data_IF_253429271140
#
_entry.id   IF_253429271140
#
_cell.length_a   1.000
_cell.length_b   1.000
_cell.length_c   1.000
_cell.angle_alpha   90.00
_cell.angle_beta   90.00
_cell.angle_gamma   90.00
#
_symmetry.space_group_name_H-M   'P 1'
#
loop_
_entity.id
_entity.type
_entity.pdbx_description
1 polymer ?
#
# COMPACT_ATOMS: atom_id res chain seq x y z
N UNK A 1 -5.80 4.20 -19.27
CA UNK A 1 -6.21 2.48 -18.81
C UNK A 1 -7.24 1.97 -17.83
N UNK A 2 -8.02 2.52 -18.35
CA UNK A 2 -9.55 2.38 -17.79
C UNK A 2 -9.50 2.20 -16.19
N UNK A 3 -8.60 1.94 -14.87
CA UNK A 3 -8.42 2.24 -14.17
C UNK A 3 -9.23 2.54 -13.49
N UNK A 4 -10.24 2.26 -12.23
CA UNK A 4 -10.94 3.22 -11.71
C UNK A 4 -10.49 4.07 -10.39
N UNK A 5 -10.49 5.46 -10.50
CA UNK A 5 -9.81 6.14 -9.49
C UNK A 5 -10.56 6.88 -8.48
N UNK A 6 -10.65 7.85 -7.58
CA UNK A 6 -11.51 8.31 -6.46
C UNK A 6 -11.77 9.63 -7.54
N UNK A 7 -13.48 9.79 -7.48
CA UNK A 7 -14.11 10.49 -8.23
C UNK A 7 -13.46 12.18 -7.55
N UNK A 8 -12.94 12.93 -8.44
CA UNK A 8 -12.54 13.68 -7.95
C UNK A 8 -12.32 14.83 -9.09
N UNK A 9 -11.91 16.11 -9.53
CA UNK A 9 -11.56 16.92 -9.98
C UNK A 9 -10.24 16.56 -11.39
N UNK A 10 -10.23 16.89 -12.44
CA UNK A 10 -9.69 16.60 -13.42
C UNK A 10 -8.84 17.49 -13.37
N UNK A 11 -8.84 18.51 -13.32
CA UNK A 11 -8.71 20.11 -13.48
C UNK A 11 -8.02 20.62 -12.05
N UNK A 12 -6.58 21.27 -12.00
CA UNK A 12 -6.20 22.06 -10.49
C UNK A 12 -7.83 22.95 -10.39
N UNK A 13 -7.72 23.37 -9.33
CA UNK A 13 -8.34 24.75 -8.57
C UNK A 13 -7.49 25.42 -7.67
N UNK A 14 -7.98 26.83 -8.17
CA UNK A 14 -6.84 27.66 -7.22
C UNK A 14 -8.11 28.24 -6.20
N UNK A 15 -9.34 28.70 -6.38
CA UNK A 15 -10.00 29.56 -5.58
C UNK A 15 -11.15 28.92 -5.16
N UNK A 16 -11.40 29.20 -3.85
CA UNK A 16 -12.67 28.96 -3.21
C UNK A 16 -14.01 28.44 -3.31
N UNK A 17 -14.12 29.78 -4.86
CA UNK A 17 -15.39 29.51 -5.49
C UNK A 17 -15.06 28.62 -6.52
N UNK A 18 -14.21 28.02 -7.27
CA UNK A 18 -13.76 26.98 -7.81
C UNK A 18 -14.14 25.63 -7.01
N UNK A 19 -13.63 25.61 -6.03
CA UNK A 19 -13.17 24.44 -5.36
C UNK A 19 -15.37 24.25 -4.88
N UNK A 20 -15.85 25.13 -4.65
CA UNK A 20 -17.17 24.91 -3.95
C UNK A 20 -17.99 24.37 -5.26
N UNK A 21 -17.71 25.28 -6.50
CA UNK A 21 -18.62 24.74 -7.34
C UNK A 21 -18.12 23.09 -7.90
N UNK A 22 -16.68 22.58 -7.58
CA UNK A 22 -16.00 21.32 -8.39
C UNK A 22 -17.03 20.19 -6.44
N UNK A 23 -16.94 20.49 -5.24
CA UNK A 23 -17.28 19.91 -4.40
C UNK A 23 -19.32 19.38 -4.78
N UNK A 24 -19.91 20.45 -5.01
CA UNK A 24 -21.12 20.34 -5.59
C UNK A 24 -21.55 18.87 -6.23
N UNK A 25 -20.35 18.44 -7.41
CA UNK A 25 -20.29 17.34 -7.98
C UNK A 25 -20.29 16.27 -7.42
N UNK A 26 -19.02 16.71 -6.33
CA UNK A 26 -18.08 15.36 -6.08
C UNK A 26 -18.70 14.65 -4.51
N UNK A 27 -19.23 15.54 -3.97
CA UNK A 27 -20.23 15.75 -2.61
C UNK A 27 -19.73 15.26 -1.39
N UNK A 28 -20.12 15.87 -0.32
CA UNK A 28 -19.50 15.41 1.09
C UNK A 28 -19.38 13.94 1.83
N UNK A 29 -18.18 13.45 2.31
CA UNK A 29 -17.19 14.14 2.70
C UNK A 29 -15.75 14.30 1.37
N UNK A 30 -15.43 15.39 1.37
CA UNK A 30 -14.40 15.75 0.46
C UNK A 30 -12.72 15.85 1.01
N UNK A 31 -12.07 15.51 0.22
CA UNK A 31 -10.65 15.54 0.45
C UNK A 31 -9.81 16.67 -0.36
N UNK A 32 -9.17 17.52 0.51
CA UNK A 32 -8.31 18.82 -0.01
C UNK A 32 -7.08 18.02 -0.33
N UNK A 33 -6.59 18.08 -1.74
CA UNK A 33 -4.96 18.18 -1.50
C UNK A 33 -4.40 19.10 -2.07
N UNK A 34 -3.04 19.24 -1.99
CA UNK A 34 -2.17 20.10 -2.46
C UNK A 34 -1.67 19.16 -3.68
N UNK A 35 -1.17 19.94 -4.85
CA UNK A 35 -0.45 19.04 -6.11
C UNK A 35 1.06 18.52 -5.72
N UNK A 36 1.50 19.72 -4.81
CA UNK A 36 2.97 19.24 -4.00
C UNK A 36 2.87 18.44 -2.98
N UNK A 37 2.28 18.72 -1.96
CA UNK A 37 1.72 17.85 -1.19
C UNK A 37 2.11 16.15 -0.92
N UNK A 38 2.89 15.56 0.11
CA UNK A 38 3.34 14.25 0.25
C UNK A 38 3.24 14.31 1.64
N UNK A 39 3.09 12.64 2.34
CA UNK A 39 3.14 12.57 3.71
C UNK A 39 1.99 13.11 4.48
N UNK A 40 0.92 13.51 4.08
CA UNK A 40 -0.08 14.40 5.11
C UNK A 40 -0.13 15.87 5.19
N UNK A 41 0.61 15.94 4.37
CA UNK A 41 0.72 17.41 4.47
C UNK A 41 0.23 18.22 3.23
N UNK A 42 -0.52 19.40 3.26
CA UNK A 42 -1.11 20.11 2.68
C UNK A 42 -2.28 19.19 2.22
N UNK A 43 -3.04 18.31 3.02
CA UNK A 43 -4.15 17.45 2.73
C UNK A 43 -5.15 17.42 4.02
N UNK A 44 -6.61 17.88 3.89
CA UNK A 44 -7.62 17.92 5.24
C UNK A 44 -8.55 17.71 4.01
N UNK A 45 -9.61 17.10 5.18
CA UNK A 45 -11.04 16.10 4.79
C UNK A 45 -11.81 17.48 5.60
N UNK A 46 -12.85 17.88 4.67
CA UNK A 46 -13.70 18.45 4.87
C UNK A 46 -15.20 17.49 4.81
N UNK A 47 -15.82 17.41 6.13
CA UNK A 47 -17.29 16.85 6.37
C UNK A 47 -18.58 17.24 5.99
N UNK A 48 -18.37 18.77 5.76
CA UNK A 48 -19.68 19.64 5.70
C UNK A 48 -19.41 21.17 4.14
N UNK A 49 -20.53 21.83 4.10
CA UNK A 49 -20.19 23.41 3.49
C UNK A 49 -19.56 24.17 4.32
N UNK A 50 -20.08 23.87 5.88
CA UNK A 50 -19.50 25.29 6.83
C UNK A 50 -18.03 25.23 6.51
N UNK A 51 -17.34 24.43 6.59
CA UNK A 51 -15.64 23.84 7.25
C UNK A 51 -14.91 23.86 6.14
N UNK A 52 -15.16 24.06 4.90
CA UNK A 52 -15.06 23.64 3.66
C UNK A 52 -13.63 24.32 3.50
N UNK A 53 -14.79 26.08 2.94
CA UNK A 53 -13.90 27.21 2.75
C UNK A 53 -12.78 27.31 3.56
N UNK A 54 -12.98 27.21 4.83
CA UNK A 54 -11.52 27.75 5.87
C UNK A 54 -10.39 26.27 5.63
N UNK A 55 -10.88 24.94 5.63
CA UNK A 55 -9.88 24.31 5.60
C UNK A 55 -9.16 24.20 3.91
N UNK A 56 -9.82 24.22 2.85
CA UNK A 56 -9.43 24.74 1.74
C UNK A 56 -8.24 25.88 1.77
N UNK A 57 -8.69 27.25 2.19
CA UNK A 57 -7.88 28.56 2.45
C UNK A 57 -6.51 27.62 2.87
N UNK A 58 -6.95 27.09 4.50
CA UNK A 58 -6.06 26.61 5.49
C UNK A 58 -4.68 25.41 4.49
N UNK A 59 -5.10 24.61 3.70
CA UNK A 59 -4.55 23.41 3.18
C UNK A 59 -4.23 24.18 2.20
N UNK A 60 -4.31 25.12 1.39
CA UNK A 60 -3.47 25.78 0.20
C UNK A 60 -2.38 27.35 1.08
N UNK A 61 -2.74 27.44 1.81
CA UNK A 61 -1.71 28.46 2.68
C UNK A 61 -0.79 27.18 2.79
N UNK A 62 -0.84 26.40 3.64
CA UNK A 62 0.38 25.48 3.86
C UNK A 62 0.94 24.79 2.87
N UNK A 63 0.55 24.64 1.73
CA UNK A 63 1.23 24.50 0.63
C UNK A 63 1.92 25.47 -0.12
N UNK A 64 1.57 26.66 -0.24
CA UNK A 64 2.35 27.67 -0.70
C UNK A 64 3.34 27.97 -0.05
N UNK A 65 3.41 28.09 1.49
CA UNK A 65 4.26 28.14 2.65
C UNK A 65 5.18 26.88 2.09
N UNK A 66 5.17 25.17 2.39
CA UNK A 66 5.79 24.52 2.04
C UNK A 66 6.70 24.04 1.18
N UNK A 67 5.92 24.75 0.15
CA UNK A 67 6.51 23.76 -1.52
C UNK A 67 6.23 25.49 -2.80
N UNK A 68 6.00 26.17 -2.09
CA UNK A 68 5.36 27.63 -3.10
C UNK A 68 5.11 27.71 -4.06
N UNK A 69 3.75 26.66 -3.92
CA UNK A 69 2.39 25.68 -5.06
C UNK A 69 1.03 26.02 -4.40
N UNK A 70 0.10 26.67 -5.37
CA UNK A 70 -1.27 27.15 -4.66
C UNK A 70 -2.04 25.80 -5.45
N UNK A 71 -1.54 25.01 -6.10
CA UNK A 71 -2.53 24.11 -6.55
C UNK A 71 -2.96 23.30 -5.61
N UNK A 72 -4.04 23.00 -5.86
CA UNK A 72 -5.06 22.21 -5.43
C UNK A 72 -6.12 21.48 -6.20
N UNK A 73 -6.73 20.21 -6.00
CA UNK A 73 -7.03 18.88 -5.94
C UNK A 73 -8.10 19.09 -5.02
N UNK A 74 -9.28 18.29 -5.60
CA UNK A 74 -10.40 17.74 -4.22
C UNK A 74 -10.79 16.10 -4.92
N UNK A 75 -11.35 15.39 -3.80
CA UNK A 75 -11.23 13.72 -4.19
C UNK A 75 -12.67 13.52 -3.52
N UNK A 76 -13.14 12.65 -3.32
CA UNK A 76 -13.98 11.94 -2.61
C UNK A 76 -13.32 11.52 -1.54
N UNK A 77 -14.06 11.74 -0.18
CA UNK A 77 -13.11 10.64 0.39
C UNK A 77 -13.51 9.90 1.30
N UNK A 78 -12.80 8.93 0.96
CA UNK A 78 -13.30 7.49 1.34
C UNK A 78 -13.34 7.03 2.29
N UNK A 79 -14.32 7.03 2.96
CA UNK A 79 -14.65 6.48 4.85
C UNK A 79 -14.35 4.94 5.25
N UNK A 80 -13.26 4.47 6.10
CA UNK A 80 -12.93 3.87 6.26
C UNK A 80 -12.50 2.73 5.53
N UNK A 81 -11.38 2.83 4.31
CA UNK A 81 -11.20 2.18 3.57
C UNK A 81 -10.74 0.97 4.05
N UNK A 82 -10.74 -0.47 3.19
CA UNK A 82 -9.53 -1.26 3.55
C UNK A 82 -8.44 -0.76 2.64
N UNK A 83 -7.14 -1.00 2.88
CA UNK A 83 -5.43 -0.76 1.64
C UNK A 83 -5.58 -2.46 1.59
N UNK A 84 -5.55 -2.53 0.37
CA UNK A 84 -5.93 -3.74 -1.01
C UNK A 84 -4.94 -3.22 -2.07
N UNK A 85 -3.61 -4.28 -1.83
CA UNK A 85 -2.54 -4.15 -2.86
C UNK A 85 -2.77 -5.31 -3.48
N UNK A 86 -2.11 -5.26 -4.79
CA UNK A 86 -2.16 -6.39 -6.10
C UNK A 86 -0.33 -6.64 -6.66
N UNK A 87 0.31 -7.73 -6.19
CA UNK A 87 1.23 -8.03 -6.67
C UNK A 87 1.27 -8.61 -7.55
N UNK A 88 2.04 -7.08 -8.87
CA UNK A 88 2.47 -7.36 -10.23
C UNK A 88 3.87 -8.30 -10.43
N UNK A 89 4.39 -9.05 -11.76
CA UNK A 89 5.47 -9.41 -12.15
C UNK A 89 5.24 -8.94 -13.45
N UNK A 90 6.11 -8.45 -14.07
CA UNK A 90 6.49 -7.76 -15.54
C UNK A 90 7.86 -8.00 -15.80
N UNK A 91 7.75 -8.45 -17.43
CA UNK A 91 9.01 -8.51 -18.13
C UNK A 91 9.52 -7.64 -19.36
N UNK A 92 10.59 -7.69 -19.52
CA UNK A 92 10.50 -6.98 -20.66
C UNK A 92 10.07 -7.42 -22.78
N UNK A 93 9.20 -8.77 -21.73
CA UNK A 93 9.28 -9.33 -23.63
C UNK A 93 7.09 -8.75 -23.68
N UNK A 94 6.89 -8.13 -22.25
CA UNK A 94 5.51 -7.13 -22.33
C UNK A 94 4.54 -8.61 -21.65
N UNK A 95 5.16 -9.55 -20.76
CA UNK A 95 4.20 -10.56 -19.97
C UNK A 95 3.81 -9.89 -18.87
N UNK A 96 3.42 -9.64 -18.53
CA UNK A 96 2.72 -8.89 -16.88
C UNK A 96 1.34 -9.72 -16.66
N UNK A 97 2.15 -10.39 -15.32
CA UNK A 97 1.21 -10.87 -14.27
C UNK A 97 0.72 -10.51 -12.98
N UNK A 98 -0.39 -10.85 -12.32
CA UNK A 98 -0.67 -10.76 -10.62
C UNK A 98 -0.71 -12.24 -10.21
N UNK A 99 -0.09 -12.08 -8.57
CA UNK A 99 -0.03 -12.82 -7.81
C UNK A 99 -1.22 -12.64 -6.41
N UNK A 100 -1.64 -12.26 -6.70
CA UNK A 100 -2.80 -12.36 -5.82
C UNK A 100 -2.95 -10.69 -5.32
N UNK A 101 -3.85 -10.81 -4.14
CA UNK A 101 -3.69 -9.88 -3.11
C UNK A 101 -2.78 -9.60 -1.87
N UNK A 102 -2.84 -8.79 -1.49
CA UNK A 102 -2.58 -8.57 0.40
C UNK A 102 -3.59 -7.39 0.65
N UNK A 103 -4.24 -7.20 2.12
CA UNK A 103 -4.94 -6.61 2.75
C UNK A 103 -3.54 -6.43 3.77
N UNK A 104 -3.54 -4.66 3.86
CA UNK A 104 -2.60 -4.22 4.45
C UNK A 104 -3.60 -3.04 5.32
N UNK A 105 -4.54 -3.26 5.90
CA UNK A 105 -5.32 -2.48 6.23
C UNK A 105 -5.14 -2.07 7.56
N UNK A 106 -4.22 -3.10 8.13
CA UNK A 106 -3.81 -2.76 9.92
C UNK A 106 -2.62 -1.92 10.05
N UNK A 107 -2.91 -0.83 10.21
CA UNK A 107 -2.30 -0.03 10.00
C UNK A 107 -2.19 1.04 11.53
N UNK A 108 -0.58 1.55 11.60
CA UNK A 108 -0.48 2.83 12.77
C UNK A 108 -0.42 4.07 12.18
N UNK A 109 -0.75 5.37 12.31
CA UNK A 109 -0.32 6.64 11.78
C UNK A 109 0.02 6.01 10.19
N UNK A 110 -0.65 5.71 9.10
CA UNK A 110 -0.07 5.41 7.75
C UNK A 110 0.85 4.36 7.84
N UNK A 111 1.67 3.64 8.52
CA UNK A 111 2.33 2.75 8.61
C UNK A 111 1.71 1.31 8.60
N UNK A 112 1.87 0.70 7.76
CA UNK A 112 1.96 -1.44 7.48
C UNK A 112 2.20 -1.51 8.91
N UNK A 113 1.54 -2.14 9.60
CA UNK A 113 1.69 -3.17 10.73
C UNK A 113 1.69 -5.27 10.88
N UNK A 114 0.55 -5.06 10.20
CA UNK A 114 0.37 -6.67 10.29
C UNK A 114 -0.42 -6.66 8.30
N UNK A 115 -0.21 -7.63 7.69
CA UNK A 115 -0.38 -7.69 6.41
C UNK A 115 -0.86 -9.44 6.48
N UNK A 116 -2.00 -9.21 5.53
CA UNK A 116 -2.65 -10.75 5.08
C UNK A 116 -2.87 -11.15 3.64
N UNK A 117 -2.58 -12.28 2.92
CA UNK A 117 -3.27 -12.84 1.58
C UNK A 117 -3.30 -14.34 1.89
N UNK A 118 -4.50 -14.57 1.22
CA UNK A 118 -5.71 -13.87 0.63
C UNK A 118 -6.48 -13.04 1.60
N UNK A 119 -6.98 -11.38 1.05
CA UNK A 119 -7.81 -10.51 1.52
C UNK A 119 -9.09 -11.21 1.87
N UNK A 120 -9.47 -11.48 3.04
CA UNK A 120 -10.92 -11.88 3.26
C UNK A 120 -11.91 -11.46 3.27
N UNK A 121 -12.11 -10.04 2.67
CA UNK A 121 -12.91 -9.18 2.91
C UNK A 121 -13.37 -8.96 1.16
N UNK A 122 -12.77 -9.89 0.32
CA UNK A 122 -13.13 -9.46 -1.16
C UNK A 122 -13.76 -10.77 -1.87
N UNK A 123 -14.84 -11.08 -2.20
CA UNK A 123 -15.09 -12.30 -3.25
C UNK A 123 -14.06 -12.69 -4.52
N UNK A 124 -13.93 -13.92 -4.76
CA UNK A 124 -13.25 -14.08 -5.68
C UNK A 124 -13.42 -13.67 -7.49
N UNK A 125 -14.54 -12.99 -7.50
CA UNK A 125 -15.32 -11.92 -8.36
C UNK A 125 -14.94 -10.86 -8.36
N UNK A 126 -14.03 -10.03 -6.87
CA UNK A 126 -13.64 -9.07 -7.02
C UNK A 126 -12.07 -9.22 -7.04
N UNK A 127 -11.40 -10.16 -6.52
CA UNK A 127 -10.10 -10.53 -6.80
C UNK A 127 -9.85 -10.82 -8.24
N UNK A 128 -10.96 -11.07 -8.92
CA UNK A 128 -10.05 -10.76 -10.22
C UNK A 128 -10.08 -10.13 -10.97
N UNK A 129 -11.07 -9.11 -10.97
CA UNK A 129 -11.49 -7.96 -11.43
C UNK A 129 -9.92 -6.69 -10.91
N UNK A 130 -9.90 -6.62 -9.92
CA UNK A 130 -8.49 -6.18 -9.41
C UNK A 130 -7.23 -6.57 -9.57
N UNK A 131 -7.45 -8.11 -9.90
CA UNK A 131 -6.11 -8.42 -10.53
C UNK A 131 -5.65 -7.95 -12.11
N UNK A 132 -6.91 -8.53 -12.85
CA UNK A 132 -7.36 -7.84 -14.12
C UNK A 132 -6.74 -6.22 -14.87
N UNK A 133 -7.25 -5.49 -13.33
CA UNK A 133 -7.38 -4.16 -13.35
C UNK A 133 -6.05 -3.46 -13.15
N UNK A 134 -5.30 -4.36 -11.86
CA UNK A 134 -3.68 -3.65 -11.53
C UNK A 134 -2.58 -4.58 -12.73
N UNK A 135 -2.79 -5.24 -13.38
CA UNK A 135 -2.45 -6.10 -14.85
C UNK A 135 -2.79 -4.86 -15.87
N UNK A 136 -3.65 -4.11 -16.48
CA UNK A 136 -3.51 -3.18 -17.28
C UNK A 136 -2.82 -1.89 -16.50
N UNK A 137 -3.27 -1.41 -15.22
CA UNK A 137 -2.24 0.15 -14.98
C UNK A 137 -0.70 -0.48 -15.45
N UNK A 138 0.08 -1.59 -14.67
CA UNK A 138 0.92 -1.94 -15.06
C UNK A 138 1.08 -1.94 -16.14
N UNK A 139 1.12 -2.70 -17.52
CA UNK A 139 0.97 -2.79 -19.11
C UNK A 139 0.91 -1.00 -19.06
N UNK A 140 -0.07 0.00 -19.04
CA UNK A 140 -0.52 0.94 -19.51
C UNK A 140 0.88 2.19 -19.23
N UNK A 141 1.31 1.57 -17.83
CA UNK A 141 2.75 2.21 -17.21
C UNK A 141 4.32 1.46 -18.11
N UNK A 142 4.08 0.60 -19.04
CA UNK A 142 5.44 -0.18 -19.38
C UNK A 142 6.33 -0.72 -18.26
N UNK A 143 5.37 -1.19 -17.27
CA UNK A 143 6.36 -1.53 -16.14
C UNK A 143 7.07 -2.94 -16.53
N UNK A 144 8.60 -3.04 -15.70
CA UNK A 144 9.37 -4.03 -15.79
C UNK A 144 9.46 -4.26 -14.21
N UNK A 145 9.71 -5.35 -14.16
CA UNK A 145 10.14 -6.31 -12.19
C UNK A 145 8.63 -6.25 -11.89
N UNK A 146 9.04 -6.53 -10.47
CA UNK A 146 8.07 -6.96 -9.15
C UNK A 146 7.81 -5.29 -8.22
N UNK A 147 6.41 -5.23 -8.92
CA UNK A 147 5.95 -3.64 -8.15
C UNK A 147 4.26 -4.08 -7.51
N UNK A 148 3.93 -3.36 -7.32
CA UNK A 148 2.55 -3.17 -6.41
C UNK A 148 1.98 -2.32 -6.99
N UNK A 149 0.08 -2.56 -6.78
CA UNK A 149 -0.73 -1.72 -7.37
C UNK A 149 -1.72 -1.37 -6.30
N UNK A 150 -1.50 -0.64 -5.71
CA UNK A 150 -2.49 -0.27 -4.18
C UNK A 150 -4.17 0.55 -4.58
N UNK A 151 -4.63 -0.13 -3.92
CA UNK A 151 -6.03 0.09 -4.04
C UNK A 151 -6.53 0.76 -2.49
N UNK A 152 -7.92 1.58 -2.89
CA UNK A 152 -8.85 1.73 -1.53
C UNK A 152 -10.00 1.30 -1.90
N UNK A 153 -10.06 0.18 -0.92
CA UNK A 153 -12.02 -0.77 -1.58
C UNK A 153 -12.49 -0.15 0.12
N UNK A 154 -13.46 0.98 -1.23
CA UNK A 154 -14.91 1.11 0.39
C UNK A 154 -15.40 -0.32 0.79
N UNK A 155 -17.07 -0.26 1.18
CA UNK A 155 -17.41 -0.80 1.86
C UNK A 155 -18.86 -0.97 1.24
N UNK A 156 -18.70 -0.70 0.09
CA UNK A 156 -19.72 -1.23 -0.98
C UNK A 156 -19.19 -2.02 -1.88
N UNK A 157 -17.65 -2.53 -1.73
CA UNK A 157 -17.61 -3.12 -2.85
C UNK A 157 -16.52 -2.61 -4.07
N UNK A 158 -16.79 -1.31 -4.15
CA UNK A 158 -15.92 -0.52 -5.02
C UNK A 158 -14.91 0.13 -4.56
N UNK A 159 -13.37 -0.34 -6.01
CA UNK A 159 -12.18 -0.01 -5.34
C UNK A 159 -11.35 0.93 -6.09
N UNK A 160 -10.76 1.95 -5.68
CA UNK A 160 -9.82 2.98 -6.45
C UNK A 160 -8.61 2.75 -6.74
N UNK A 161 -8.18 3.17 -7.54
CA UNK A 161 -6.50 3.40 -7.50
C UNK A 161 -5.97 4.33 -6.95
N UNK A 162 -5.15 3.91 -5.94
CA UNK A 162 -4.06 5.16 -5.17
C UNK A 162 -2.78 5.12 -5.75
N UNK A 163 -1.90 3.81 -5.79
CA UNK A 163 -0.56 4.35 -6.07
C UNK A 163 0.12 3.10 -6.82
N UNK A 164 1.33 3.36 -7.34
CA UNK A 164 2.34 2.14 -7.95
C UNK A 164 3.38 2.76 -7.27
N UNK A 165 3.88 0.97 -6.76
CA UNK A 165 5.08 0.73 -5.82
C UNK A 165 6.02 0.27 -6.74
N UNK A 166 6.58 0.79 -7.25
CA UNK A 166 7.62 0.43 -8.63
C UNK A 166 9.28 -0.35 -7.63
N UNK A 167 8.93 -1.72 -7.00
CA UNK A 167 10.07 -1.98 -6.34
C UNK A 167 9.30 -3.18 -5.35
N UNK A 168 10.21 -4.11 -4.85
CA UNK A 168 9.53 -4.54 -3.59
C UNK A 168 9.37 -4.08 -2.49
N UNK A 169 8.12 -4.34 -1.97
CA UNK A 169 7.60 -4.24 -0.40
C UNK A 169 7.78 -5.01 0.60
N UNK A 170 7.73 -4.31 1.88
CA UNK A 170 8.19 -5.56 3.25
C UNK A 170 7.42 -6.93 2.99
N UNK A 171 5.94 -6.72 3.03
CA UNK A 171 5.08 -7.99 2.81
C UNK A 171 5.00 -8.67 1.28
N UNK A 172 5.97 -8.43 1.00
CA UNK A 172 6.45 -9.30 -0.22
C UNK A 172 5.69 -11.14 0.06
N UNK A 173 6.00 -11.30 1.47
CA UNK A 173 6.70 -12.87 1.69
C UNK A 173 5.50 -13.56 1.81
N UNK A 174 4.16 -12.57 2.54
CA UNK A 174 2.75 -13.58 2.68
C UNK A 174 3.00 -13.83 1.16
N UNK A 175 2.79 -13.23 -0.09
CA UNK A 175 2.44 -13.46 -1.54
C UNK A 175 3.52 -14.80 -2.12
N UNK A 176 4.85 -15.18 -1.70
CA UNK A 176 5.72 -15.40 -1.81
C UNK A 176 4.58 -17.22 -1.24
N UNK A 177 4.29 -17.18 0.13
CA UNK A 177 3.64 -18.57 0.56
C UNK A 177 2.54 -18.31 0.02
N UNK A 178 1.54 -17.91 -0.47
CA UNK A 178 0.14 -18.43 -1.10
C UNK A 178 0.71 -18.61 -2.73
N UNK A 179 0.94 -18.24 -3.33
CA UNK A 179 1.54 -18.12 -4.88
C UNK A 179 2.40 -19.31 -5.05
N UNK A 180 3.17 -19.51 -4.06
CA UNK A 180 5.10 -20.27 -3.97
C UNK A 180 5.65 -19.91 -5.54
N UNK A 181 5.73 -18.60 -5.61
CA UNK A 181 6.48 -17.80 -6.30
C UNK A 181 7.62 -16.80 -5.40
N UNK A 182 8.85 -17.55 -5.76
CA UNK A 182 9.91 -16.82 -5.50
C UNK A 182 10.30 -15.38 -6.01
N UNK A 183 9.37 -14.32 -5.77
CA UNK A 183 10.02 -13.01 -5.92
C UNK A 183 10.92 -12.22 -5.92
N UNK A 184 11.72 -12.95 -5.20
CA UNK A 184 13.34 -12.01 -5.07
C UNK A 184 13.85 -12.63 -6.31
N UNK A 185 14.03 -13.95 -6.57
CA UNK A 185 14.41 -14.87 -7.74
C UNK A 185 13.70 -14.23 -8.85
N UNK A 186 12.77 -14.03 -9.40
CA UNK A 186 11.94 -13.34 -10.62
C UNK A 186 12.66 -12.11 -10.62
N UNK A 187 12.87 -11.25 -9.75
CA UNK A 187 13.54 -9.39 -9.96
C UNK A 187 14.66 -10.08 -10.64
N UNK A 188 16.14 -11.09 -10.12
CA UNK A 188 17.13 -11.29 -10.44
C UNK A 188 16.50 -12.00 -11.97
N UNK A 189 16.11 -13.16 -11.90
CA UNK A 189 15.57 -13.53 -13.66
C UNK A 189 15.32 -12.29 -14.63
N UNK A 190 14.72 -11.44 -14.45
CA UNK A 190 13.62 -10.48 -15.51
C UNK A 190 15.26 -9.43 -15.23
N UNK A 191 15.89 -9.23 -14.27
CA UNK A 191 16.87 -8.17 -14.39
C UNK A 191 18.17 -8.72 -15.61
N UNK A 192 18.38 -10.27 -15.21
CA UNK A 192 19.13 -11.56 -16.03
C UNK A 192 18.58 -11.23 -18.00
N UNK A 193 17.99 -10.55 -17.60
CA UNK A 193 16.73 -10.41 -19.37
C UNK A 193 16.19 -11.67 -19.57
N UNK A 194 15.96 -12.87 -18.51
CA UNK A 194 15.36 -13.81 -18.74
C UNK A 194 13.12 -13.15 -18.70
N UNK A 195 12.83 -14.40 -19.61
CA UNK A 195 11.11 -14.19 -19.29
C UNK A 195 10.42 -14.60 -18.11
N UNK A 196 9.24 -14.22 -17.76
CA UNK A 196 9.18 -14.52 -16.24
C UNK A 196 9.02 -16.23 -16.62
N UNK A 197 8.99 -16.91 -15.29
CA UNK A 197 9.30 -18.36 -15.48
C UNK A 197 7.62 -18.65 -15.10
N UNK A 198 6.79 -17.72 -15.11
CA UNK A 198 5.53 -18.40 -14.69
C UNK A 198 4.69 -18.31 -15.48
N UNK A 199 3.25 -18.21 -16.06
CA UNK A 199 2.30 -17.63 -16.41
C UNK A 199 1.06 -17.41 -15.72
N UNK A 200 -0.20 -16.91 -16.01
CA UNK A 200 -1.02 -16.75 -14.98
C UNK A 200 -1.46 -17.39 -14.78
N UNK A 201 -2.01 -18.48 -15.85
CA UNK A 201 -2.86 -19.74 -15.70
C UNK A 201 -2.24 -20.64 -14.53
N UNK A 202 -0.96 -20.32 -14.07
CA UNK A 202 0.23 -21.41 -13.17
C UNK A 202 -0.37 -20.61 -12.00
N UNK A 203 -0.89 -19.41 -11.42
CA UNK A 203 -1.03 -19.07 -10.10
C UNK A 203 -1.93 -18.98 -9.59
N UNK A 204 -2.09 -20.40 -8.93
CA UNK A 204 -3.16 -20.60 -7.64
C UNK A 204 -2.51 -20.28 -5.92
N UNK A 205 -3.67 -19.35 -5.74
CA UNK A 205 -3.27 -19.18 -4.56
C UNK A 205 -3.95 -20.14 -3.13
N UNK A 206 -2.73 -20.64 -2.38
CA UNK A 206 -3.11 -22.15 -1.83
C UNK A 206 -2.98 -21.01 -0.35
N UNK A 207 -3.82 -21.62 0.85
CA UNK A 207 -3.51 -21.31 2.31
C UNK A 207 -3.84 -19.95 2.39
N UNK A 208 -3.08 -19.66 3.85
CA UNK A 208 -3.33 -18.12 3.67
C UNK A 208 -1.74 -17.85 5.00
N UNK A 209 -1.83 -16.79 4.70
CA UNK A 209 -0.50 -16.25 5.19
C UNK A 209 -0.29 -14.30 5.73
N UNK A 210 0.12 -14.85 6.85
CA UNK A 210 0.22 -13.30 7.60
C UNK A 210 1.32 -13.45 8.24
N UNK A 211 1.24 -11.67 7.77
CA UNK A 211 3.16 -11.28 8.47
C UNK A 211 2.40 -10.34 9.51
N UNK A 212 3.81 -9.86 10.39
CA UNK A 212 3.53 -9.25 11.75
C UNK A 212 5.05 -8.36 11.95
N UNK A 213 5.17 -7.20 11.23
CA UNK A 213 6.39 -6.23 11.59
C UNK A 213 6.54 -6.16 12.91
N UNK A 214 7.99 -6.59 13.43
CA UNK A 214 8.52 -6.25 14.65
C UNK A 214 9.23 -5.14 14.73
N UNK A 215 8.77 -3.81 15.50
CA UNK A 215 9.78 -2.23 15.67
C UNK A 215 10.08 -2.96 16.82
N UNK A 216 11.45 -2.13 17.14
CA UNK A 216 12.04 -1.61 18.27
C UNK A 216 11.43 -0.35 18.39
N UNK A 217 10.45 -0.33 19.22
CA UNK A 217 9.23 0.83 19.79
C UNK A 217 9.20 0.68 21.31
N UNK A 218 8.77 1.99 21.80
CA UNK A 218 8.85 1.79 23.11
C UNK A 218 6.97 2.43 23.41
N UNK A 219 5.90 1.30 23.54
CA UNK A 219 4.56 1.57 23.19
C UNK A 219 4.53 2.33 24.74
N UNK A 220 4.91 2.76 25.91
CA UNK A 220 4.81 3.90 27.15
C UNK A 220 5.15 5.04 26.67
N UNK A 221 5.80 5.01 25.43
CA UNK A 221 6.78 6.66 24.93
C UNK A 221 5.75 7.10 23.54
N UNK A 222 4.57 6.78 23.42
CA UNK A 222 4.04 7.00 21.96
C UNK A 222 4.62 6.47 21.27
N UNK A 223 4.93 5.01 20.90
CA UNK A 223 5.99 4.24 19.95
C UNK A 223 7.27 5.33 19.72
N UNK A 224 7.63 5.57 20.52
CA UNK A 224 9.00 6.54 19.65
C UNK A 224 9.72 5.28 19.43
N UNK A 225 10.59 5.56 18.41
CA UNK A 225 11.96 4.12 18.35
C UNK A 225 12.86 4.33 19.66
N UNK A 226 13.10 3.30 20.04
CA UNK A 226 14.04 2.75 20.81
C UNK A 226 15.18 1.97 20.29
N UNK A 227 16.80 2.76 20.32
CA UNK A 227 17.36 1.93 19.48
C UNK A 227 18.12 1.65 20.90
N UNK A 228 19.17 0.57 20.55
CA UNK A 228 20.24 -0.04 22.17
C UNK A 228 20.36 -1.35 21.44
N UNK A 229 21.10 -1.99 22.92
CA UNK A 229 21.38 -3.58 22.53
C UNK A 229 20.80 -4.37 23.05
N UNK A 230 20.36 -5.12 22.09
CA UNK A 230 19.47 -6.77 22.47
C UNK A 230 20.34 -7.50 23.22
N UNK A 231 19.89 -7.50 24.28
CA UNK A 231 20.54 -8.73 25.26
C UNK A 231 20.05 -10.12 25.60
N UNK A 232 18.82 -10.22 25.05
CA UNK A 232 18.33 -11.72 24.62
C UNK A 232 17.21 -11.96 23.46
N UNK A 233 17.77 -12.56 22.72
CA UNK A 233 16.47 -12.76 21.23
C UNK A 233 16.30 -14.21 21.16
N UNK A 234 14.97 -14.81 21.62
CA UNK A 234 14.34 -15.62 20.84
C UNK A 234 13.78 -15.69 20.00
N UNK A 235 13.95 -16.48 18.80
CA UNK A 235 12.93 -15.93 17.57
C UNK A 235 12.35 -17.29 17.40
N UNK A 236 10.59 -17.24 17.00
CA UNK A 236 10.21 -18.40 17.21
C UNK A 236 10.33 -19.45 15.35
N UNK A 237 10.38 -20.20 15.54
CA UNK A 237 10.35 -21.41 14.45
C UNK A 237 9.69 -22.56 14.34
N UNK A 238 9.45 -23.12 13.21
CA UNK A 238 8.57 -24.46 12.93
C UNK A 238 7.78 -24.84 11.73
N UNK A 239 7.10 -25.38 11.22
CA UNK A 239 6.41 -25.72 9.78
C UNK A 239 5.48 -24.17 9.89
N UNK A 240 5.59 -23.48 8.50
CA UNK A 240 4.83 -22.73 8.27
C UNK A 240 5.40 -21.19 8.83
N UNK A 241 6.42 -21.21 9.57
CA UNK A 241 6.90 -20.00 10.50
C UNK A 241 8.54 -19.52 9.36
N UNK A 242 8.41 -18.35 9.41
CA UNK A 242 9.70 -17.26 8.43
C UNK A 242 9.79 -16.26 9.13
N UNK A 243 10.58 -16.06 9.88
CA UNK A 243 11.52 -15.03 10.39
C UNK A 243 12.72 -14.37 9.23
N UNK A 244 12.22 -13.34 8.90
CA UNK A 244 12.99 -12.33 7.94
C UNK A 244 13.79 -11.80 8.88
N UNK A 245 15.22 -11.29 9.13
CA UNK A 245 15.91 -10.36 10.34
C UNK A 245 17.22 -10.13 10.55
N UNK A 246 18.42 -9.56 10.52
CA UNK A 246 19.13 -8.96 10.75
C UNK A 246 19.70 -9.05 12.17
N UNK A 247 18.93 -8.96 13.09
CA UNK A 247 19.38 -9.14 14.46
C UNK A 247 19.84 -10.15 15.00
N UNK A 248 20.53 -10.29 16.10
CA UNK A 248 21.33 -11.55 17.26
C UNK A 248 21.30 -10.92 18.35
N UNK A 249 21.83 -12.14 19.08
CA UNK A 249 21.88 -11.50 20.58
C UNK A 249 23.25 -10.80 20.36
N UNK A 250 23.18 -9.61 21.61
CA UNK A 250 24.01 -8.63 21.35
C UNK A 250 24.01 -7.58 19.95
N UNK A 251 23.37 -7.48 19.02
CA UNK A 251 23.01 -6.31 18.29
C UNK A 251 22.84 -5.13 18.97
N UNK A 252 23.21 -4.18 18.29
CA UNK A 252 22.86 -2.88 18.91
C UNK A 252 22.42 -2.31 17.70
N UNK A 253 20.85 -1.83 17.94
CA UNK A 253 20.00 -1.12 16.78
C UNK A 253 20.43 -0.04 16.78
N UNK A 254 21.11 0.36 15.30
CA UNK A 254 20.92 1.58 15.20
C UNK A 254 20.39 2.78 14.81
N UNK A 255 20.71 4.01 15.52
CA UNK A 255 19.20 5.07 15.19
C UNK A 255 19.10 5.91 14.18
N UNK A 256 19.93 5.20 13.08
CA UNK A 256 19.82 5.93 11.90
C UNK A 256 18.59 5.42 10.96
N UNK A 257 18.26 4.19 11.05
CA UNK A 257 17.13 3.85 10.03
C UNK A 257 15.81 3.70 10.97
N UNK A 258 15.38 3.17 10.12
CA UNK A 258 13.55 2.85 10.71
C UNK A 258 13.84 2.01 11.63
N UNK A 259 12.79 2.17 12.81
CA UNK A 259 12.69 0.92 14.10
C UNK A 259 12.32 -0.65 13.99
N UNK A 260 11.99 -1.23 12.13
CA UNK A 260 11.65 -2.20 12.30
C UNK A 260 12.78 -3.29 11.96
N UNK A 261 12.97 -4.48 13.39
CA UNK A 261 14.01 -5.29 13.44
C UNK A 261 14.25 -6.42 12.93
N UNK A 262 12.85 -6.88 12.59
CA UNK A 262 12.12 -8.22 11.79
C UNK A 262 10.92 -8.37 11.33
N UNK A 263 10.52 -9.34 10.51
CA UNK A 263 9.27 -9.62 10.19
C UNK A 263 8.84 -11.24 10.85
N UNK A 264 8.19 -11.39 11.15
CA UNK A 264 7.40 -12.61 11.44
C UNK A 264 6.26 -13.18 10.63
N UNK A 265 6.37 -14.35 9.24
CA UNK A 265 5.45 -14.58 8.04
C UNK A 265 5.60 -15.89 9.04
N UNK A 266 3.69 -15.89 9.26
CA UNK A 266 2.97 -17.49 9.34
C UNK A 266 2.36 -17.67 8.33
N UNK A 267 2.19 -19.05 7.79
CA UNK A 267 1.22 -19.65 6.67
C UNK A 267 0.88 -21.07 7.01
N UNK A 268 -0.27 -21.12 6.94
CA UNK A 268 -1.10 -22.76 7.01
C UNK A 268 -2.03 -22.83 5.57
N UNK A 269 -2.96 -23.82 6.11
CA UNK A 269 -3.98 -24.63 5.31
C UNK A 269 -5.36 -23.17 5.12
N UNK A 270 -5.24 -22.65 6.14
CA UNK A 270 -6.40 -21.26 6.14
C UNK A 270 -6.21 -20.10 7.25
N UNK A 271 -6.93 -19.14 7.58
CA UNK A 271 -6.42 -18.48 8.11
C UNK A 271 -6.75 -18.46 10.01
N UNK A 272 -7.78 -19.55 10.32
CA UNK A 272 -7.82 -20.59 11.48
C UNK A 272 -6.84 -21.16 12.13
N UNK A 273 -6.42 -21.55 11.46
CA UNK A 273 -5.05 -22.89 12.07
C UNK A 273 -3.80 -21.86 12.23
#
# INVERSE_FOLDING_TARGET
AKVPVVPGTKEPVYTVAEAERAVKEIGFPVMIKASAGGGGKGMRVARNEQEFAKLFETAQQESVHSFSDNTMYLERFVENPRHVEVQILADKYGNVIHLGERDCSVQRRHQKMIEESPCIAISDKLRKKMGETAVCAAKAAGYESAGTIEFLLDQSGEFYFMEMNTRIQVEHPVTEFVSGVDLIKEQIRIAAGEPLSVQQKDIEIRGHAMECRINAEDPERHFMPCPGRITDLHLPGGNGIRVDTAVYNDYAIPPYYDSMIAKIIVYDKDRHS
#
